data_IF_279758233301
#
_entry.id   IF_279758233301
#
_cell.length_a   1.000
_cell.length_b   1.000
_cell.length_c   1.000
_cell.angle_alpha   90.00
_cell.angle_beta   90.00
_cell.angle_gamma   90.00
#
_symmetry.space_group_name_H-M   'P 1'
#
loop_
_entity.id
_entity.type
_entity.pdbx_description
1 polymer ?
#
# COMPACT_ATOMS: atom_id res chain seq x y z
N UNK A 1 -17.41 6.26 37.90
CA UNK A 1 -17.02 5.60 36.66
C UNK A 1 -15.79 4.70 36.66
N UNK A 2 -16.28 3.37 37.15
CA UNK A 2 -14.95 2.26 37.39
C UNK A 2 -15.75 1.05 35.97
N UNK A 3 -14.39 1.38 35.60
CA UNK A 3 -14.70 -0.29 34.14
C UNK A 3 -13.04 -1.00 34.62
N UNK A 4 -13.48 -1.85 35.25
CA UNK A 4 -12.27 -3.05 35.53
C UNK A 4 -12.53 -3.69 34.60
N UNK A 5 -11.11 -3.91 33.41
CA UNK A 5 -10.61 -4.51 32.73
C UNK A 5 -10.20 -5.91 32.88
N UNK A 6 -11.30 -6.86 32.42
CA UNK A 6 -11.00 -8.82 32.74
C UNK A 6 -11.00 -9.00 31.35
N UNK A 7 -9.88 -9.60 31.47
CA UNK A 7 -9.30 -10.75 30.28
C UNK A 7 -9.58 -11.59 29.45
N UNK A 8 -9.47 -10.90 28.12
CA UNK A 8 -10.38 -12.33 27.30
C UNK A 8 -9.23 -13.24 26.71
N UNK A 9 -9.15 -14.43 27.16
CA UNK A 9 -9.00 -15.66 26.50
C UNK A 9 -9.16 -16.09 25.57
N UNK A 10 -9.07 -16.32 24.51
CA UNK A 10 -9.88 -16.90 23.43
C UNK A 10 -9.03 -17.97 22.74
N UNK A 11 -8.80 -19.44 22.89
CA UNK A 11 -8.55 -20.59 22.72
C UNK A 11 -8.11 -21.09 21.39
N UNK A 12 -7.46 -21.50 20.95
CA UNK A 12 -6.75 -21.42 19.27
C UNK A 12 -7.04 -22.89 19.72
N UNK A 13 -7.95 -23.52 18.59
CA UNK A 13 -8.55 -24.93 18.26
C UNK A 13 -8.13 -25.27 16.56
N UNK A 14 -7.09 -26.14 16.60
CA UNK A 14 -6.72 -26.22 14.80
C UNK A 14 -6.66 -27.69 15.16
N UNK A 15 -7.50 -28.63 14.19
CA UNK A 15 -7.39 -30.02 14.37
C UNK A 15 -8.09 -30.69 12.95
N UNK A 16 -8.19 -31.43 11.74
CA UNK A 16 -8.27 -30.94 10.42
C UNK A 16 -9.37 -32.33 9.92
N UNK A 17 -9.76 -31.55 8.67
CA UNK A 17 -10.89 -32.47 7.68
C UNK A 17 -9.72 -33.38 6.79
N UNK A 18 -10.40 -34.54 6.42
CA UNK A 18 -9.44 -35.66 5.82
C UNK A 18 -9.74 -35.49 4.19
N UNK A 19 -8.55 -35.75 3.86
CA UNK A 19 -9.12 -35.84 2.44
C UNK A 19 -9.23 -36.94 2.24
N UNK A 20 -10.56 -37.30 1.43
CA UNK A 20 -10.35 -38.62 0.63
C UNK A 20 -9.79 -38.27 -1.04
N UNK A 21 -8.89 -39.31 -1.58
CA UNK A 21 -7.90 -39.38 -2.42
C UNK A 21 -8.30 -41.06 -2.96
N UNK A 22 -9.04 -41.25 -3.92
CA UNK A 22 -9.37 -42.81 -4.41
C UNK A 22 -8.21 -42.50 -4.86
N UNK A 23 -7.68 -44.33 -4.87
CA UNK A 23 -6.62 -45.17 -5.26
C UNK A 23 -6.83 -45.51 -6.76
N UNK A 24 -6.44 -45.06 -8.13
CA UNK A 24 -5.96 -45.91 -8.95
C UNK A 24 -4.49 -46.49 -8.92
N UNK A 25 -4.75 -48.18 -8.75
CA UNK A 25 -4.01 -48.77 -9.10
C UNK A 25 -3.94 -48.90 -10.57
N UNK A 26 -2.48 -49.31 -10.93
CA UNK A 26 -2.05 -49.48 -12.56
C UNK A 26 -0.25 -49.72 -12.64
N UNK A 27 0.08 -50.99 -12.38
CA UNK A 27 1.45 -51.58 -11.95
C UNK A 27 2.18 -51.28 -13.34
N UNK A 28 3.52 -51.30 -12.86
CA UNK A 28 4.80 -51.36 -13.10
C UNK A 28 5.39 -52.35 -13.73
N UNK A 29 5.78 -52.42 -15.42
CA UNK A 29 6.73 -52.90 -15.74
C UNK A 29 6.85 -54.73 -15.90
N UNK A 30 7.86 -55.02 -16.76
CA UNK A 30 9.16 -54.47 -17.81
C UNK A 30 9.49 -54.78 -18.92
N UNK A 31 10.55 -53.98 -19.40
CA UNK A 31 11.40 -54.42 -20.05
C UNK A 31 12.16 -55.58 -20.62
N UNK A 32 11.98 -56.03 -21.98
CA UNK A 32 13.53 -57.34 -22.39
C UNK A 32 13.74 -57.25 -23.72
N UNK A 33 14.98 -56.90 -23.97
CA UNK A 33 15.29 -56.83 -25.10
C UNK A 33 15.94 -58.25 -26.01
N UNK A 34 16.36 -58.38 -27.38
CA UNK A 34 16.97 -59.20 -28.09
C UNK A 34 16.14 -60.42 -28.83
N UNK A 35 16.39 -60.54 -29.80
CA UNK A 35 16.85 -60.61 -31.34
C UNK A 35 16.54 -61.39 -32.36
N UNK A 36 17.12 -61.12 -33.93
CA UNK A 36 16.81 -62.44 -34.55
C UNK A 36 15.46 -63.50 -35.25
N UNK A 37 15.47 -63.26 -36.22
CA UNK A 37 15.77 -63.13 -37.71
C UNK A 37 14.77 -63.74 -38.55
N UNK A 38 15.02 -63.62 -39.69
CA UNK A 38 14.32 -64.46 -41.29
C UNK A 38 13.36 -64.57 -41.47
N UNK A 39 13.04 -64.16 -42.85
CA UNK A 39 11.83 -64.67 -43.79
C UNK A 39 10.91 -64.35 -44.41
N UNK A 40 10.94 -64.25 -45.69
CA UNK A 40 9.74 -63.50 -46.40
C UNK A 40 8.76 -64.35 -47.18
N UNK A 41 7.37 -63.70 -47.24
CA UNK A 41 7.11 -64.24 -48.69
C UNK A 41 5.28 -63.25 -49.07
N UNK A 42 4.94 -62.34 -49.54
CA UNK A 42 4.50 -62.42 -51.14
C UNK A 42 3.12 -62.55 -51.05
N UNK A 43 1.79 -61.67 -51.50
CA UNK A 43 2.32 -60.85 -53.23
C UNK A 43 1.06 -60.26 -52.87
N UNK A 44 1.21 -58.83 -53.88
CA UNK A 44 -0.10 -58.29 -54.56
C UNK A 44 -1.24 -57.60 -54.18
N UNK A 45 -1.50 -56.14 -54.43
CA UNK A 45 -2.68 -56.10 -55.55
C UNK A 45 -2.58 -54.81 -56.01
N UNK A 46 -2.89 -54.49 -57.08
CA UNK A 46 -2.64 -53.31 -58.21
C UNK A 46 -3.29 -51.96 -58.61
N UNK A 47 -2.47 -50.91 -58.76
CA UNK A 47 -3.21 -49.81 -59.36
C UNK A 47 -4.71 -49.58 -59.11
N UNK A 48 -4.24 -48.35 -58.39
CA UNK A 48 -5.66 -47.41 -58.63
C UNK A 48 -5.32 -45.79 -58.53
N UNK A 49 -3.77 -44.83 -58.66
CA UNK A 49 -3.48 -43.84 -58.00
C UNK A 49 -2.87 -42.82 -59.07
N UNK A 50 -3.21 -43.13 -60.61
CA UNK A 50 -2.23 -42.39 -61.22
C UNK A 50 -2.92 -41.50 -62.47
N UNK A 51 -4.11 -41.45 -61.96
CA UNK A 51 -4.79 -40.18 -63.60
C UNK A 51 -5.54 -39.29 -62.59
N UNK A 52 -4.63 -38.39 -61.39
CA UNK A 52 -5.17 -37.02 -60.71
C UNK A 52 -4.39 -36.16 -60.89
N UNK A 53 -3.67 -36.47 -62.13
CA UNK A 53 -2.21 -35.33 -62.63
C UNK A 53 -2.73 -34.44 -63.84
N UNK A 54 -3.86 -33.75 -63.98
CA UNK A 54 -4.45 -32.82 -65.29
C UNK A 54 -5.56 -31.81 -64.85
N UNK A 55 -5.27 -31.06 -63.97
CA UNK A 55 -6.20 -30.41 -63.88
C UNK A 55 -6.00 -29.41 -62.49
N UNK A 56 -4.40 -29.30 -62.08
CA UNK A 56 -4.29 -28.18 -61.90
C UNK A 56 -3.95 -26.75 -62.07
N UNK A 57 -5.08 -25.71 -61.99
CA UNK A 57 -4.82 -24.50 -62.52
C UNK A 57 -4.71 -23.98 -60.65
N UNK A 58 -3.34 -23.09 -60.55
CA UNK A 58 -2.97 -23.00 -59.39
C UNK A 58 -4.27 -21.90 -59.12
N UNK A 59 -5.20 -22.30 -58.10
CA UNK A 59 -5.62 -21.12 -57.52
C UNK A 59 -4.80 -21.20 -56.54
N UNK A 60 -3.47 -19.87 -56.94
CA UNK A 60 -2.43 -19.07 -56.05
C UNK A 60 -3.75 -18.78 -54.86
N UNK A 61 -3.83 -18.80 -53.67
CA UNK A 61 -4.05 -18.35 -52.76
C UNK A 61 -4.17 -16.70 -52.77
N UNK A 62 -4.88 -15.87 -53.68
CA UNK A 62 -4.88 -14.69 -53.56
C UNK A 62 -4.20 -13.84 -51.69
N UNK A 63 -3.35 -13.42 -51.61
CA UNK A 63 -3.33 -12.54 -50.42
C UNK A 63 -3.50 -11.36 -50.67
N UNK A 64 -4.08 -10.58 -49.57
CA UNK A 64 -4.06 -8.98 -49.92
C UNK A 64 -2.27 -8.71 -49.24
N UNK A 65 -1.94 -7.68 -49.49
CA UNK A 65 -0.35 -7.04 -49.60
C UNK A 65 -0.32 -5.37 -49.61
N UNK A 66 0.74 -4.58 -49.52
CA UNK A 66 0.81 -3.50 -49.62
C UNK A 66 1.80 -3.07 -50.58
N UNK A 67 1.77 -2.36 -51.71
CA UNK A 67 2.93 -1.86 -52.15
C UNK A 67 3.73 -0.75 -51.38
N UNK A 68 5.24 -0.22 -51.59
CA UNK A 68 5.91 1.01 -50.76
C UNK A 68 5.39 1.52 -50.50
N UNK A 69 5.23 1.56 -48.86
CA UNK A 69 4.31 2.36 -47.86
C UNK A 69 5.12 3.47 -47.60
N UNK A 70 4.96 4.59 -47.48
CA UNK A 70 5.74 5.66 -46.51
C UNK A 70 4.90 6.19 -45.56
N UNK A 71 6.18 5.90 -44.39
CA UNK A 71 5.71 6.49 -42.73
C UNK A 71 6.31 7.69 -42.90
N UNK A 72 5.60 9.00 -42.51
CA UNK A 72 5.91 10.18 -42.33
C UNK A 72 5.35 10.75 -41.29
N UNK A 73 6.55 11.23 -40.21
CA UNK A 73 5.75 12.60 -39.27
C UNK A 73 6.20 13.81 -39.59
N UNK A 74 4.99 14.48 -39.51
CA UNK A 74 4.64 15.75 -39.26
C UNK A 74 4.57 16.52 -38.30
N UNK A 75 6.23 16.66 -37.72
CA UNK A 75 6.09 17.90 -36.31
C UNK A 75 5.49 19.30 -37.16
N UNK A 76 4.92 20.08 -36.02
CA UNK A 76 4.28 21.18 -35.98
C UNK A 76 5.58 22.42 -35.92
N UNK A 77 6.79 22.09 -35.94
CA UNK A 77 7.57 23.19 -35.56
C UNK A 77 8.94 22.95 -36.80
N UNK A 78 8.50 22.86 -37.84
CA UNK A 78 9.71 23.21 -38.81
C UNK A 78 10.61 22.45 -38.67
N UNK A 79 11.01 21.06 -38.47
CA UNK A 79 11.99 20.21 -38.69
C UNK A 79 11.19 19.22 -39.64
N UNK A 80 12.62 18.41 -39.82
CA UNK A 80 12.58 17.84 -41.37
C UNK A 80 11.30 16.69 -41.39
N UNK A 81 10.39 16.57 -41.79
CA UNK A 81 9.13 15.35 -41.65
C UNK A 81 10.24 14.04 -41.74
N UNK A 82 10.34 13.04 -40.85
CA UNK A 82 10.89 11.82 -41.20
C UNK A 82 10.66 10.67 -42.08
N UNK A 83 10.88 10.66 -43.45
CA UNK A 83 10.24 9.57 -44.02
C UNK A 83 10.57 8.74 -44.27
N UNK A 84 10.41 7.65 -43.76
CA UNK A 84 10.66 5.83 -43.79
C UNK A 84 9.79 5.06 -45.02
N UNK A 85 10.50 4.28 -45.57
CA UNK A 85 9.76 3.35 -46.60
C UNK A 85 9.33 2.18 -45.76
N UNK A 86 8.03 1.85 -45.90
CA UNK A 86 7.55 0.52 -45.15
C UNK A 86 7.50 -0.44 -46.25
N UNK A 87 7.99 -1.64 -45.94
CA UNK A 87 7.29 -3.01 -46.77
C UNK A 87 6.93 -3.82 -45.88
N UNK A 88 5.71 -4.75 -46.67
CA UNK A 88 5.20 -5.38 -46.95
C UNK A 88 5.83 -7.17 -45.88
N UNK A 89 7.18 -7.61 -46.12
CA UNK A 89 7.39 -8.37 -45.46
C UNK A 89 8.61 -8.31 -43.87
N UNK A 90 9.60 -6.64 -44.31
CA UNK A 90 10.30 -6.35 -43.04
C UNK A 90 9.85 -5.35 -42.24
N UNK A 91 9.47 -5.57 -41.09
CA UNK A 91 9.31 -4.48 -40.11
C UNK A 91 10.78 -3.78 -40.02
N UNK A 92 10.26 -2.31 -40.07
CA UNK A 92 11.16 -1.26 -39.28
C UNK A 92 12.50 -1.58 -38.31
N UNK A 93 13.57 -1.20 -38.61
CA UNK A 93 14.44 -1.96 -37.05
C UNK A 93 15.13 -1.32 -36.38
N UNK A 94 14.28 0.14 -36.48
CA UNK A 94 14.26 1.38 -35.41
C UNK A 94 13.32 1.79 -35.01
N UNK A 95 12.56 1.89 -33.90
CA UNK A 95 11.89 2.35 -33.05
C UNK A 95 11.46 4.30 -33.30
N UNK A 96 10.49 4.45 -33.65
CA UNK A 96 10.10 5.74 -34.22
C UNK A 96 9.82 6.73 -32.92
N UNK A 97 10.33 7.81 -32.96
CA UNK A 97 9.89 8.63 -31.72
C UNK A 97 8.66 9.75 -32.23
N UNK A 98 7.15 9.61 -31.21
CA UNK A 98 6.41 10.52 -31.10
C UNK A 98 6.67 11.36 -30.58
N UNK A 99 6.66 12.72 -30.43
CA UNK A 99 6.57 13.71 -29.54
C UNK A 99 4.47 14.57 -29.62
N UNK A 100 4.61 15.47 -28.36
CA UNK A 100 3.80 16.04 -27.70
C UNK A 100 2.97 16.23 -29.13
N UNK A 101 3.57 17.03 -30.19
CA UNK A 101 2.59 17.88 -30.97
C UNK A 101 2.88 17.44 -32.53
N UNK A 102 3.51 15.71 -33.06
CA UNK A 102 3.95 15.42 -33.78
C UNK A 102 2.21 14.40 -34.45
N UNK A 103 2.48 14.76 -35.52
CA UNK A 103 1.33 13.95 -35.91
C UNK A 103 2.06 12.61 -37.02
N UNK A 104 1.63 11.27 -37.01
CA UNK A 104 2.15 10.38 -37.35
C UNK A 104 0.99 10.17 -39.39
N UNK A 105 1.82 10.25 -40.17
CA UNK A 105 0.77 9.73 -41.08
C UNK A 105 1.44 8.45 -41.90
N UNK A 106 0.75 7.97 -42.17
CA UNK A 106 0.56 6.32 -43.12
C UNK A 106 0.47 6.14 -43.96
N UNK A 107 0.84 6.21 -45.29
CA UNK A 107 0.18 6.16 -46.42
C UNK A 107 0.78 4.74 -47.40
N UNK A 108 0.11 3.91 -47.86
CA UNK A 108 0.08 2.88 -48.57
C UNK A 108 -0.69 2.64 -49.49
N UNK A 109 -0.22 1.14 -50.79
CA UNK A 109 -0.81 1.03 -51.89
C UNK A 109 -1.57 -0.59 -51.32
N UNK A 110 -2.63 -0.33 -51.09
CA UNK A 110 -3.17 -1.87 -51.00
C UNK A 110 -3.39 -2.86 -52.26
N UNK A 111 -2.90 -4.21 -52.44
CA UNK A 111 -2.66 -4.74 -53.23
C UNK A 111 -3.79 -6.10 -53.04
N UNK A 112 -4.39 -6.78 -54.36
CA UNK A 112 -4.90 -7.94 -54.49
C UNK A 112 -4.53 -8.49 -55.39
N UNK A 113 -3.52 -9.35 -54.67
CA UNK A 113 -3.09 -10.29 -55.97
C UNK A 113 -2.06 -9.37 -57.25
N UNK A 114 -1.82 -8.32 -56.57
CA UNK A 114 -0.59 -7.53 -57.35
C UNK A 114 -1.16 -6.23 -57.97
N UNK A 115 -2.43 -6.56 -58.54
CA UNK A 115 -3.84 -4.97 -58.62
C UNK A 115 -3.63 -4.05 -57.44
N UNK A 116 -3.98 -2.95 -57.62
CA UNK A 116 -4.55 -2.38 -56.68
C UNK A 116 -5.95 -1.85 -56.69
N UNK A 117 -6.30 -2.52 -55.32
CA UNK A 117 -7.71 -2.82 -54.99
C UNK A 117 -8.08 -2.00 -53.31
N UNK A 118 -9.44 -1.34 -53.66
CA UNK A 118 -9.92 -1.11 -52.21
C UNK A 118 -10.50 -1.79 -51.63
N UNK A 119 -9.63 -2.01 -50.35
CA UNK A 119 -9.61 -3.52 -48.91
C UNK A 119 -11.22 -3.27 -48.70
N UNK A 120 -12.44 -4.11 -48.14
CA UNK A 120 -13.00 -3.47 -46.92
C UNK A 120 -12.49 -3.13 -45.50
N UNK A 121 -11.62 -3.86 -44.61
CA UNK A 121 -11.30 -3.23 -44.12
C UNK A 121 -9.89 -2.89 -43.89
N UNK A 122 -9.29 -2.22 -43.85
CA UNK A 122 -7.60 -1.18 -43.16
C UNK A 122 -7.82 -0.49 -42.18
N UNK A 123 -6.47 -1.08 -41.56
CA UNK A 123 -6.43 -0.52 -39.62
C UNK A 123 -5.04 -0.18 -39.52
N UNK A 124 -4.69 0.65 -38.90
CA UNK A 124 -3.21 0.49 -37.79
C UNK A 124 -3.75 0.05 -37.07
N UNK A 125 -2.87 -0.97 -36.52
CA UNK A 125 -3.46 -1.18 -35.01
C UNK A 125 -2.18 -0.74 -34.52
N UNK A 126 -2.32 0.39 -33.04
CA UNK A 126 -0.95 0.13 -32.11
C UNK A 126 -1.26 -1.02 -30.86
N UNK A 127 -0.34 -1.49 -30.45
CA UNK A 127 -0.31 -2.43 -29.15
C UNK A 127 0.59 -2.15 -28.51
N UNK A 128 0.35 -1.88 -27.10
CA UNK A 128 1.31 -2.07 -25.78
C UNK A 128 1.57 -3.82 -25.85
N UNK A 129 2.81 -4.28 -25.90
CA UNK A 129 3.60 -5.47 -25.67
C UNK A 129 3.18 -6.10 -24.04
N UNK A 130 3.26 -5.12 -23.20
CA UNK A 130 2.81 -5.70 -21.58
C UNK A 130 1.20 -5.80 -21.56
N UNK A 131 0.49 -5.18 -21.77
CA UNK A 131 -0.98 -5.65 -21.06
C UNK A 131 -1.56 -5.92 -21.98
N UNK A 132 -1.05 -6.05 -23.48
CA UNK A 132 -1.80 -6.60 -24.85
C UNK A 132 -2.86 -5.26 -25.41
N UNK A 133 -2.82 -4.37 -24.90
CA UNK A 133 -4.21 -2.86 -24.93
C UNK A 133 -3.93 -2.91 -26.68
N UNK A 134 -4.40 -2.34 -27.27
CA UNK A 134 -4.97 -2.27 -28.61
C UNK A 134 -5.78 -1.25 -28.95
N UNK A 135 -5.49 -0.16 -29.71
CA UNK A 135 -6.40 0.92 -30.50
C UNK A 135 -6.32 0.99 -32.09
N UNK A 136 -6.79 0.68 -32.47
CA UNK A 136 -7.35 0.83 -34.10
C UNK A 136 -7.22 2.21 -34.69
N UNK A 137 -7.11 2.22 -35.65
CA UNK A 137 -7.07 3.26 -36.10
C UNK A 137 -7.59 3.30 -37.42
N UNK A 138 -8.50 3.91 -38.51
CA UNK A 138 -9.04 3.16 -39.27
C UNK A 138 -8.41 4.35 -40.52
N UNK A 139 -7.81 3.33 -41.96
CA UNK A 139 -7.30 4.06 -42.74
C UNK A 139 -8.59 4.28 -43.80
N UNK A 140 -8.12 5.97 -44.41
CA UNK A 140 -9.01 6.74 -45.58
C UNK A 140 -8.27 5.71 -46.71
N UNK A 141 -9.52 5.11 -47.32
CA UNK A 141 -9.38 4.56 -48.81
C UNK A 141 -9.48 5.22 -49.79
N UNK A 142 -9.27 4.81 -50.83
CA UNK A 142 -9.25 5.78 -52.06
C UNK A 142 -9.73 4.48 -53.13
N UNK A 143 -10.32 4.48 -54.29
CA UNK A 143 -10.53 3.63 -54.92
C UNK A 143 -9.46 3.21 -55.56
N UNK A 144 -8.71 3.82 -56.00
CA UNK A 144 -6.73 3.03 -55.86
C UNK A 144 -6.25 2.36 -55.28
N UNK A 145 -7.29 1.83 -54.45
CA UNK A 145 -5.89 1.35 -53.29
C UNK A 145 -5.58 1.84 -52.22
N UNK A 146 -5.33 3.58 -52.37
CA UNK A 146 -4.19 3.85 -51.74
C UNK A 146 -4.76 4.21 -50.51
N UNK A 147 -4.49 4.21 -49.34
CA UNK A 147 -5.17 4.20 -47.83
C UNK A 147 -3.74 4.99 -47.37
N UNK A 148 -4.49 6.18 -46.26
CA UNK A 148 -4.14 7.23 -45.98
C UNK A 148 -4.43 7.14 -44.01
N UNK A 149 -3.50 7.48 -43.28
CA UNK A 149 -4.11 7.93 -41.80
C UNK A 149 -3.07 8.81 -41.25
N UNK A 150 -3.78 9.75 -40.71
CA UNK A 150 -3.07 10.71 -39.60
C UNK A 150 -3.64 10.48 -38.15
N UNK A 151 -2.73 10.26 -37.35
CA UNK A 151 -2.70 9.86 -36.25
C UNK A 151 -2.39 10.94 -35.23
N UNK A 152 -2.99 11.94 -34.45
CA UNK A 152 -1.94 12.75 -33.91
C UNK A 152 -1.77 12.08 -32.66
N UNK A 153 -0.85 12.52 -31.91
CA UNK A 153 -0.75 11.24 -30.18
C UNK A 153 -1.77 11.64 -29.30
N UNK A 154 -2.64 13.34 -29.92
CA UNK A 154 -3.66 13.69 -29.12
C UNK A 154 -5.20 12.43 -29.16
N UNK A 155 -4.79 11.90 -30.33
CA UNK A 155 -5.76 10.40 -30.33
C UNK A 155 -5.48 9.68 -29.78
N UNK A 156 -4.46 9.14 -29.66
CA UNK A 156 -4.04 7.85 -29.46
C UNK A 156 -4.44 8.11 -27.35
N UNK A 157 -5.29 7.13 -27.31
CA UNK A 157 -5.70 6.10 -26.21
C UNK A 157 -4.62 6.44 -24.77
N UNK A 158 -5.49 7.18 -23.66
CA UNK A 158 -3.80 7.81 -22.50
C UNK A 158 -3.25 6.62 -22.23
N UNK A 159 -3.98 5.13 -22.33
CA UNK A 159 -3.36 4.00 -21.39
C UNK A 159 -2.39 3.88 -22.57
N UNK A 160 -2.38 3.80 -23.64
CA UNK A 160 -1.11 3.66 -24.23
C UNK A 160 -0.11 4.80 -24.48
N UNK A 161 -0.66 6.21 -24.25
CA UNK A 161 0.23 7.49 -24.44
C UNK A 161 1.19 7.23 -22.60
N UNK A 162 0.82 6.15 -21.79
CA UNK A 162 1.47 5.98 -20.27
C UNK A 162 2.30 4.94 -20.54
N UNK A 163 2.35 4.45 -21.68
CA UNK A 163 3.27 3.14 -21.55
C UNK A 163 5.28 3.42 -21.73
N UNK A 164 5.78 3.12 -20.71
CA UNK A 164 7.06 3.04 -21.02
C UNK A 164 7.69 1.88 -21.69
N UNK A 165 6.82 1.34 -22.71
CA UNK A 165 7.62 0.84 -23.45
C UNK A 165 7.20 1.35 -25.07
N UNK A 166 8.06 0.97 -26.07
CA UNK A 166 7.54 0.92 -27.63
C UNK A 166 6.49 0.41 -27.82
N UNK A 167 5.19 1.19 -28.59
CA UNK A 167 3.98 0.33 -29.19
C UNK A 167 4.13 -0.24 -30.34
N UNK A 168 3.74 -1.48 -30.33
CA UNK A 168 3.69 -2.40 -31.74
C UNK A 168 2.78 -1.32 -32.48
N UNK A 169 3.29 -1.19 -33.93
CA UNK A 169 2.25 -0.93 -34.91
C UNK A 169 2.34 -1.92 -36.10
N UNK A 170 0.76 -2.27 -35.87
CA UNK A 170 0.43 -3.93 -37.09
C UNK A 170 -0.36 -3.30 -38.11
N UNK A 171 0.11 -3.14 -39.21
CA UNK A 171 -1.48 -2.91 -40.26
C UNK A 171 -1.83 -4.53 -40.50
N UNK A 172 -2.99 -4.38 -40.62
CA UNK A 172 -3.93 -4.87 -40.98
C UNK A 172 -5.12 -4.51 -42.11
N UNK A 173 -5.32 -5.45 -43.52
CA UNK A 173 -5.88 -5.39 -44.74
C UNK A 173 -6.63 -6.40 -44.51
N UNK A 174 -7.95 -6.81 -44.63
CA UNK A 174 -8.67 -7.51 -45.29
C UNK A 174 -10.18 -7.09 -45.75
N UNK A 175 -10.72 -7.92 -46.81
CA UNK A 175 -11.38 -7.78 -47.67
C UNK A 175 -12.66 -8.85 -48.03
N UNK A 176 -13.54 -8.77 -48.21
CA UNK A 176 -14.83 -9.81 -48.38
C UNK A 176 -14.30 -10.23 -49.61
N UNK A 177 -14.27 -12.05 -49.89
CA UNK A 177 -13.32 -12.78 -50.79
C UNK A 177 -12.89 -13.94 -50.65
N UNK A 178 -12.48 -14.66 -51.45
CA UNK A 178 -11.78 -15.63 -51.33
C UNK A 178 -10.18 -15.53 -50.96
N UNK A 179 -9.87 -14.08 -50.65
CA UNK A 179 -8.32 -14.04 -50.32
C UNK A 179 -7.63 -13.85 -48.84
N UNK A 180 -7.08 -14.12 -48.92
CA UNK A 180 -6.55 -13.89 -47.46
C UNK A 180 -6.19 -12.84 -47.28
N UNK A 181 -6.52 -12.33 -45.63
CA UNK A 181 -6.05 -11.18 -45.08
C UNK A 181 -4.56 -11.55 -44.63
N UNK A 182 -4.04 -9.82 -44.58
CA UNK A 182 -3.03 -9.64 -44.09
C UNK A 182 -2.58 -8.88 -43.12
N UNK A 183 -2.18 -9.25 -41.90
CA UNK A 183 -1.79 -9.00 -40.53
C UNK A 183 -0.04 -8.90 -40.57
N UNK A 184 0.16 -8.17 -40.34
CA UNK A 184 1.77 -7.67 -40.19
C UNK A 184 2.17 -7.06 -39.24
N UNK A 185 3.49 -7.06 -38.00
CA UNK A 185 3.97 -5.73 -37.62
C UNK A 185 4.77 -5.06 -38.57
N UNK A 186 4.66 -3.89 -38.56
CA UNK A 186 5.20 -2.91 -39.68
C UNK A 186 6.54 -2.01 -38.76
N UNK A 187 5.96 -1.43 -37.77
CA UNK A 187 7.03 -0.11 -37.09
C UNK A 187 6.83 -0.51 -35.42
N UNK A 188 7.37 0.19 -35.14
CA UNK A 188 7.96 0.21 -33.62
C UNK A 188 7.55 1.91 -32.73
N UNK A 189 6.44 2.22 -32.26
CA UNK A 189 6.74 4.19 -32.05
C UNK A 189 6.60 4.33 -30.63
N UNK A 190 7.98 4.74 -30.26
CA UNK A 190 8.38 5.26 -28.78
C UNK A 190 7.28 7.00 -28.85
N UNK A 191 6.78 6.50 -27.65
CA UNK A 191 5.53 7.75 -27.26
C UNK A 191 7.04 8.62 -26.26
N UNK A 192 7.25 10.47 -26.61
CA UNK A 192 8.06 11.26 -26.17
C UNK A 192 6.81 11.81 -25.38
N UNK A 193 6.74 11.87 -23.94
CA UNK A 193 6.01 12.89 -23.34
C UNK A 193 7.12 14.31 -22.91
N UNK A 194 5.89 15.36 -22.95
CA UNK A 194 6.42 16.75 -22.45
C UNK A 194 6.85 16.85 -20.51
N UNK A 195 7.86 16.20 -20.68
CA UNK A 195 8.32 16.64 -19.20
C UNK A 195 7.60 17.66 -18.09
N UNK A 196 7.82 18.87 -18.83
CA UNK A 196 7.00 20.12 -18.81
C UNK A 196 5.78 20.16 -18.44
N UNK A 197 4.55 19.42 -18.78
CA UNK A 197 3.24 19.25 -19.13
C UNK A 197 3.05 17.92 -18.04
N UNK A 198 2.00 18.17 -17.26
CA UNK A 198 1.22 17.46 -16.45
C UNK A 198 1.00 15.99 -16.85
N UNK A 199 1.40 14.76 -16.71
CA UNK A 199 1.09 13.34 -17.63
C UNK A 199 -0.51 13.56 -17.51
N UNK A 200 -1.02 12.56 -18.63
CA UNK A 200 -2.34 12.46 -18.36
C UNK A 200 -3.01 11.62 -17.30
N UNK A 201 -4.06 11.78 -16.77
CA UNK A 201 -5.05 11.78 -15.68
C UNK A 201 -5.43 9.90 -15.99
N UNK A 202 -4.84 8.99 -16.05
CA UNK A 202 -5.47 8.01 -15.83
C UNK A 202 -6.16 7.43 -15.19
N UNK A 203 -7.75 7.63 -14.88
CA UNK A 203 -8.33 6.68 -13.77
C UNK A 203 -8.94 4.85 -14.09
N UNK A 204 -8.31 4.11 -13.55
CA UNK A 204 -8.22 2.99 -13.82
C UNK A 204 -9.92 2.67 -13.34
N UNK A 205 -10.47 1.93 -14.13
CA UNK A 205 -11.58 1.19 -14.52
C UNK A 205 -11.63 0.69 -13.32
N UNK A 206 -13.21 0.77 -12.14
CA UNK A 206 -13.15 0.35 -11.44
C UNK A 206 -12.95 -1.47 -11.24
N UNK A 207 -12.02 -1.93 -11.03
CA UNK A 207 -11.64 -3.30 -10.95
C UNK A 207 -12.14 -4.08 -9.75
N UNK A 208 -13.33 -4.83 -9.64
CA UNK A 208 -13.40 -5.74 -8.27
C UNK A 208 -12.28 -6.49 -8.20
N UNK A 209 -11.93 -6.50 -6.31
CA UNK A 209 -10.66 -6.97 -6.31
C UNK A 209 -10.04 -6.89 -4.93
N UNK A 210 -9.59 -7.67 -4.29
CA UNK A 210 -8.71 -7.70 -2.55
C UNK A 210 -8.17 -6.37 -2.91
N UNK A 211 -8.81 -5.43 -1.74
CA UNK A 211 -8.55 -4.07 -1.14
C UNK A 211 -7.52 -4.26 -0.22
N UNK A 212 -6.29 -3.66 -0.26
CA UNK A 212 -5.37 -3.83 0.67
C UNK A 212 -6.09 -3.27 2.11
N UNK A 213 -5.32 -4.50 3.32
CA UNK A 213 -5.74 -4.04 4.29
C UNK A 213 -5.38 -2.78 5.08
N UNK A 214 -6.23 -2.75 6.24
CA UNK A 214 -5.66 -0.77 6.92
C UNK A 214 -5.23 -1.41 8.11
N UNK A 215 -4.54 -0.85 8.40
CA UNK A 215 -4.11 -1.03 10.02
C UNK A 215 -4.19 0.16 10.69
N UNK A 216 -4.81 -0.01 11.81
CA UNK A 216 -4.70 1.55 12.65
C UNK A 216 -3.86 2.06 13.13
N UNK A 217 -2.80 3.17 13.26
CA UNK A 217 -1.31 3.03 13.80
C UNK A 217 -1.83 4.14 15.28
N UNK A 218 -1.63 3.64 16.51
CA UNK A 218 -1.45 3.97 17.37
C UNK A 218 -0.52 5.29 17.78
N UNK A 219 -0.78 6.07 18.34
CA UNK A 219 0.02 7.22 18.68
C UNK A 219 1.23 6.17 19.96
N UNK A 220 2.32 6.52 19.58
CA UNK A 220 3.44 5.88 19.81
C UNK A 220 3.35 6.47 21.89
N UNK A 221 3.73 5.87 23.01
CA UNK A 221 3.84 6.08 24.47
C UNK A 221 4.68 7.15 24.67
N UNK A 222 4.52 8.06 25.27
CA UNK A 222 5.03 8.88 26.00
C UNK A 222 6.42 8.54 26.55
N UNK A 223 7.12 9.34 26.08
CA UNK A 223 8.75 8.88 26.56
C UNK A 223 9.29 9.88 28.36
N UNK A 224 9.45 9.11 29.23
CA UNK A 224 10.24 9.53 30.49
C UNK A 224 11.39 9.50 30.82
N UNK A 225 11.45 10.62 31.45
CA UNK A 225 13.17 10.68 31.88
C UNK A 225 13.50 9.54 32.78
N UNK A 226 15.42 9.76 32.51
CA UNK A 226 16.10 8.84 33.35
C UNK A 226 16.02 8.78 34.63
N UNK A 227 15.85 7.69 34.79
CA UNK A 227 15.72 7.39 36.55
C UNK A 227 16.31 7.84 37.56
N UNK A 228 17.69 8.07 37.02
CA UNK A 228 18.88 8.58 37.86
C UNK A 228 18.33 10.14 37.93
N UNK A 229 17.55 10.97 37.31
CA UNK A 229 17.85 11.87 37.55
C UNK A 229 16.68 12.28 38.11
N UNK A 230 15.60 11.89 37.80
CA UNK A 230 14.66 12.20 39.27
C UNK A 230 14.73 11.58 40.60
N UNK A 231 15.37 10.04 40.92
CA UNK A 231 16.12 9.75 42.08
C UNK A 231 16.74 11.15 42.49
N UNK A 232 18.39 11.58 41.52
CA UNK A 232 18.71 13.02 42.56
C UNK A 232 18.34 14.03 43.19
N UNK A 233 16.55 14.54 42.29
CA UNK A 233 15.88 15.66 42.78
C UNK A 233 15.26 15.24 44.15
N UNK A 234 14.13 14.01 43.98
CA UNK A 234 13.62 12.84 45.02
C UNK A 234 14.58 13.57 46.78
N UNK A 235 15.90 12.75 46.29
CA UNK A 235 16.80 12.87 47.35
C UNK A 235 17.24 14.20 48.07
N UNK A 236 17.04 15.08 47.11
CA UNK A 236 17.22 16.58 46.96
C UNK A 236 16.74 17.44 47.90
N UNK A 237 15.40 17.17 47.67
CA UNK A 237 13.71 17.51 48.28
C UNK A 237 14.02 16.81 49.71
N UNK A 238 14.24 15.51 49.72
CA UNK A 238 14.04 14.38 51.19
C UNK A 238 15.31 15.31 51.89
N UNK A 239 16.46 15.64 51.53
CA UNK A 239 17.78 16.51 51.93
C UNK A 239 17.09 17.05 52.90
N UNK A 240 16.37 18.19 52.38
CA UNK A 240 15.77 19.65 52.98
C UNK A 240 15.45 19.17 54.48
N UNK A 241 14.73 18.00 54.75
CA UNK A 241 14.15 18.07 56.09
C UNK A 241 15.09 17.90 57.29
N UNK A 242 16.21 17.02 57.00
CA UNK A 242 17.33 16.77 57.99
C UNK A 242 18.32 18.19 58.21
N UNK A 243 18.18 19.28 57.19
CA UNK A 243 18.55 20.37 57.01
C UNK A 243 17.93 21.42 57.87
N UNK A 244 16.71 21.12 57.82
CA UNK A 244 15.80 22.33 58.38
C UNK A 244 16.26 21.65 60.19
N UNK A 245 16.13 20.54 60.54
CA UNK A 245 16.24 20.33 61.84
C UNK A 245 17.87 20.42 62.25
N UNK A 246 18.83 20.36 61.44
CA UNK A 246 19.92 20.79 61.86
C UNK A 246 19.65 22.22 62.16
N UNK A 247 19.25 23.54 61.09
CA UNK A 247 18.69 24.64 61.60
C UNK A 247 18.34 25.10 62.60
N UNK A 248 17.43 24.24 62.86
CA UNK A 248 16.49 24.07 64.28
C UNK A 248 17.83 24.16 65.40
N UNK A 249 17.88 23.06 65.60
CA UNK A 249 19.32 23.15 66.59
C UNK A 249 20.43 23.75 66.61
N UNK A 250 20.36 24.56 65.54
CA UNK A 250 22.09 25.26 65.29
C UNK A 250 21.32 26.73 65.93
N UNK A 251 20.11 27.05 66.08
CA UNK A 251 19.34 28.16 66.61
C UNK A 251 19.18 28.30 68.09
N UNK A 252 19.43 26.82 68.54
CA UNK A 252 18.66 26.51 69.90
C UNK A 252 17.26 26.34 70.11
N UNK A 253 16.56 25.83 69.31
CA UNK A 253 15.09 25.22 69.44
C UNK A 253 15.33 24.16 70.70
N UNK A 254 14.31 24.47 71.34
CA UNK A 254 13.97 23.93 72.60
C UNK A 254 12.44 23.29 73.17
N UNK A 255 12.69 21.89 73.50
CA UNK A 255 11.33 21.44 74.65
C UNK A 255 10.77 21.57 75.45
N UNK A 256 11.74 22.38 76.24
CA UNK A 256 11.87 22.18 77.93
C UNK A 256 10.18 22.37 78.42
N UNK A 257 9.16 23.21 77.55
CA UNK A 257 7.85 23.53 78.21
C UNK A 257 6.83 22.64 78.06
N UNK A 258 7.23 21.42 76.87
CA UNK A 258 6.52 20.30 77.02
C UNK A 258 5.90 19.50 77.86
N UNK A 259 6.91 19.03 78.73
CA UNK A 259 6.78 18.67 79.87
C UNK A 259 5.63 19.63 80.95
N UNK A 260 5.75 20.44 81.19
CA UNK A 260 4.94 21.73 81.78
C UNK A 260 3.47 21.41 80.95
N UNK A 261 3.40 21.60 79.75
CA UNK A 261 1.92 21.96 79.17
C UNK A 261 1.55 20.52 79.00
N UNK A 262 2.24 19.15 79.20
CA UNK A 262 1.24 17.84 79.18
C UNK A 262 0.49 17.68 80.79
N UNK A 263 1.80 18.25 82.17
CA UNK A 263 1.27 18.23 83.51
C UNK A 263 0.39 18.58 83.45
N UNK A 264 -0.17 20.31 82.80
CA UNK A 264 -0.86 20.80 83.48
C UNK A 264 -2.10 20.54 82.66
N UNK A 265 -2.12 20.61 81.67
CA UNK A 265 -3.53 19.91 80.95
C UNK A 265 -3.54 18.76 79.54
N UNK A 266 -3.32 17.63 80.28
CA UNK A 266 -2.80 15.82 79.51
C UNK A 266 -3.89 15.63 78.38
N UNK A 267 -4.83 16.28 78.55
CA UNK A 267 -5.53 15.18 77.62
C UNK A 267 -6.09 16.24 76.76
N UNK A 268 -6.34 17.55 76.82
CA UNK A 268 -6.29 18.65 75.58
C UNK A 268 -4.66 18.52 75.01
N UNK A 269 -3.61 18.50 75.30
CA UNK A 269 -2.61 18.71 74.51
C UNK A 269 -2.22 17.43 73.73
N UNK A 270 -2.62 16.22 74.43
CA UNK A 270 -2.59 14.92 73.67
C UNK A 270 -3.85 14.66 72.36
N UNK A 271 -4.61 14.80 73.09
CA UNK A 271 -6.17 15.30 72.15
C UNK A 271 -5.91 16.17 70.66
N UNK A 272 -5.34 17.51 70.93
CA UNK A 272 -5.08 18.16 69.95
C UNK A 272 -3.85 18.04 69.33
N UNK A 273 -2.91 17.51 69.34
CA UNK A 273 -2.12 16.88 68.99
C UNK A 273 -2.28 15.63 68.04
N UNK A 274 -2.81 14.56 68.81
CA UNK A 274 -3.03 13.41 68.24
C UNK A 274 -4.33 14.33 67.14
N UNK A 275 -4.90 14.72 67.34
CA UNK A 275 -5.42 15.02 65.91
C UNK A 275 -4.98 15.96 64.74
N UNK A 276 -4.31 16.42 65.05
CA UNK A 276 -3.20 16.74 63.77
C UNK A 276 -2.65 15.44 63.26
N UNK A 277 -2.00 14.76 64.12
CA UNK A 277 -1.37 13.55 63.36
C UNK A 277 -2.33 12.74 62.57
N UNK A 278 -3.38 12.82 63.22
CA UNK A 278 -4.67 11.91 62.48
C UNK A 278 -5.66 12.17 61.36
N UNK A 279 -5.03 14.00 61.06
CA UNK A 279 -5.44 14.55 60.10
C UNK A 279 -4.49 14.39 58.72
N UNK A 280 -3.09 14.04 59.18
CA UNK A 280 -2.22 14.22 58.17
C UNK A 280 -2.50 12.67 57.71
N UNK A 281 -2.88 11.51 58.76
CA UNK A 281 -2.79 10.18 58.51
C UNK A 281 -3.92 9.87 57.46
N UNK A 282 -4.97 10.68 57.40
CA UNK A 282 -6.71 10.91 57.07
C UNK A 282 -6.13 11.24 55.98
N UNK A 283 -5.02 12.17 54.83
CA UNK A 283 -4.68 13.05 53.73
C UNK A 283 -3.69 11.68 53.48
N UNK A 284 -2.79 11.38 54.18
CA UNK A 284 -2.49 10.34 53.43
C UNK A 284 -2.94 8.74 52.91
N UNK A 285 -3.89 8.41 53.65
CA UNK A 285 -5.12 7.36 53.43
C UNK A 285 -5.71 7.31 51.79
N UNK A 286 -5.51 9.10 51.75
CA UNK A 286 -6.65 9.84 50.60
C UNK A 286 -5.69 9.61 49.55
N UNK A 287 -4.53 9.81 49.99
CA UNK A 287 -4.17 10.17 48.76
C UNK A 287 -3.06 8.76 48.01
N UNK A 288 -3.33 7.35 48.93
CA UNK A 288 -3.24 5.98 48.57
C UNK A 288 -4.13 5.23 47.97
N UNK A 289 -5.42 5.04 48.71
CA UNK A 289 -6.44 4.04 48.43
C UNK A 289 -7.57 5.08 48.63
N UNK A 290 -7.88 5.74 49.76
CA UNK A 290 -9.36 6.29 50.40
C UNK A 290 -10.22 6.87 49.07
N UNK A 291 -11.32 7.31 49.42
CA UNK A 291 -12.32 7.80 48.54
C UNK A 291 -12.89 9.05 48.84
N UNK A 292 -12.97 10.13 48.35
CA UNK A 292 -13.47 11.41 48.71
C UNK A 292 -14.48 11.02 49.74
N UNK A 293 -16.11 10.42 49.69
CA UNK A 293 -17.09 10.05 50.50
C UNK A 293 -16.52 9.42 51.81
N UNK A 294 -15.55 8.63 51.94
CA UNK A 294 -14.69 8.23 53.01
C UNK A 294 -14.14 8.94 53.53
N UNK A 295 -13.25 10.09 52.96
CA UNK A 295 -12.47 10.52 54.22
C UNK A 295 -13.13 12.12 54.88
N UNK A 296 -13.92 12.54 53.62
CA UNK A 296 -15.10 13.51 53.92
C UNK A 296 -15.90 13.85 55.58
N UNK A 297 -16.53 12.88 55.82
CA UNK A 297 -17.03 12.04 56.94
C UNK A 297 -15.99 12.07 58.47
N UNK A 298 -14.79 11.31 57.55
CA UNK A 298 -13.50 10.94 59.20
C UNK A 298 -12.80 12.79 59.17
N UNK A 299 -12.47 13.41 58.29
CA UNK A 299 -12.27 14.87 58.07
C UNK A 299 -13.01 15.67 59.51
N UNK A 300 -14.28 15.13 59.06
CA UNK A 300 -15.18 15.69 59.71
C UNK A 300 -15.33 15.82 61.13
N UNK A 301 -15.22 14.38 61.64
CA UNK A 301 -15.22 13.80 62.71
C UNK A 301 -13.56 14.11 63.39
N UNK A 302 -12.45 13.88 62.87
CA UNK A 302 -11.24 14.59 63.28
C UNK A 302 -10.98 16.17 63.49
N UNK A 303 -12.14 17.18 62.45
CA UNK A 303 -11.77 18.19 62.60
C UNK A 303 -12.69 19.12 63.56
N UNK A 304 -13.80 18.49 64.02
CA UNK A 304 -14.12 18.56 65.40
C UNK A 304 -13.43 18.30 66.80
N UNK A 305 -12.61 17.39 66.34
CA UNK A 305 -12.07 17.08 67.67
C UNK A 305 -10.69 18.30 68.27
N UNK A 306 -10.24 18.00 66.83
CA UNK A 306 -9.17 19.48 66.93
C UNK A 306 -9.48 20.65 67.38
N UNK A 307 -11.05 21.20 67.20
CA UNK A 307 -11.19 22.34 67.43
C UNK A 307 -11.45 22.60 68.68
N UNK A 308 -12.26 21.33 69.25
CA UNK A 308 -12.77 21.10 70.61
C UNK A 308 -11.39 21.16 71.60
N UNK A 309 -10.29 20.58 71.14
CA UNK A 309 -9.23 19.90 71.95
C UNK A 309 -8.05 21.43 72.12
N UNK A 310 -8.09 21.77 70.82
CA UNK A 310 -7.34 22.53 70.77
C UNK A 310 -7.49 24.37 70.99
N UNK A 311 -8.87 24.93 71.51
CA UNK A 311 -9.25 25.37 72.07
C UNK A 311 -9.15 25.56 73.54
N UNK A 312 -9.25 24.30 74.24
CA UNK A 312 -8.49 24.32 75.47
C UNK A 312 -7.09 24.31 75.64
N UNK A 313 -5.96 23.67 74.65
CA UNK A 313 -5.08 23.45 74.78
C UNK A 313 -4.08 25.30 74.61
N UNK A 314 -4.74 25.95 73.72
CA UNK A 314 -4.75 27.23 73.18
C UNK A 314 -4.60 28.07 74.38
N UNK A 315 -5.57 28.00 75.12
CA UNK A 315 -6.28 28.78 76.42
C UNK A 315 -5.18 28.79 77.59
N UNK A 316 -5.12 27.67 77.56
CA UNK A 316 -3.53 27.10 78.56
C UNK A 316 -2.38 28.10 77.97
N UNK A 317 -1.74 27.89 76.85
CA UNK A 317 -0.54 28.35 76.51
C UNK A 317 -0.57 29.73 76.83
N UNK A 318 -2.18 30.46 76.76
CA UNK A 318 -2.48 31.74 77.08
C UNK A 318 -2.31 31.99 78.14
N UNK A 319 -2.73 31.89 78.94
CA UNK A 319 -2.63 31.77 80.74
C UNK A 319 -1.40 31.54 80.96
N UNK A 320 -0.03 31.10 80.93
CA UNK A 320 1.26 30.77 81.15
C UNK A 320 1.68 32.21 80.38
N UNK A 321 1.43 32.53 78.95
CA UNK A 321 1.83 33.79 78.42
C UNK A 321 1.63 35.26 79.90
N UNK A 322 0.60 35.01 80.52
CA UNK A 322 0.01 36.13 81.37
C UNK A 322 0.54 36.15 82.54
N UNK A 323 0.61 34.52 83.13
CA UNK A 323 1.87 33.90 84.40
C UNK A 323 3.17 34.55 84.18
N UNK A 324 3.87 35.11 82.82
CA UNK A 324 4.94 35.67 82.66
C UNK A 324 5.87 34.42 82.59
N UNK A 325 5.17 33.14 82.16
CA UNK A 325 5.77 31.91 81.53
C UNK A 325 5.66 31.80 80.57
N UNK A 326 7.14 31.93 79.67
CA UNK A 326 7.27 32.02 77.73
C UNK A 326 8.46 31.04 77.78
#
# INVERSE_FOLDING_TARGET
MSFGAEHLSIVSFRAPFPSRRVARKGASLPNKHHHNDITMRFSQSFTSALLLAAAGVAQAASSWSFDEGSLSIAAKKGSDAVKEKLNAKSPLSKPIALGSADTLKVTFTAKDNGRGKRPHQAFVILKEQDSGLEAPFPLTLKENGKAVVQIAQKEIPVNLLLSDKPLKASIVIASFGSATGFIAPAFDIEITTDPNVAPPQYEKPVRYGKRPEIHHTFRADPQSPPKIVSLFFALAVVATVPALFIGWLALGANVNHVTKAIGAAPLSHATFFGSIVAMEFVFFMYYTSWNLFQVLPVIGVVGVMTILSGTKALSEVQSRRLAGER
#
